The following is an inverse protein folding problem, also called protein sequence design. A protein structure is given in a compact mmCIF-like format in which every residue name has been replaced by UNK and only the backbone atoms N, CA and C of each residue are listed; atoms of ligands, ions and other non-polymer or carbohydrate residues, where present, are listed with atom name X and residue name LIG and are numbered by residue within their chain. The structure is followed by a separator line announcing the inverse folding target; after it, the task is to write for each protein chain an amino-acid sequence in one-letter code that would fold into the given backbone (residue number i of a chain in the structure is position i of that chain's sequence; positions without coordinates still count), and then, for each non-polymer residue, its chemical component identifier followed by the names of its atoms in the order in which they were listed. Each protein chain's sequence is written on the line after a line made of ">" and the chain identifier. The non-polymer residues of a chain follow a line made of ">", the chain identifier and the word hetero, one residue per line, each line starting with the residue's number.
data_IF_716047760413
#
_entry.id   IF_716047760413
#
_cell.length_a   1.000
_cell.length_b   1.000
_cell.length_c   1.000
_cell.angle_alpha   90.00
_cell.angle_beta   90.00
_cell.angle_gamma   90.00
#
_symmetry.space_group_name_H-M   'P 1'
#
loop_
_entity.id
_entity.type
_entity.pdbx_description
1 polymer ?
#
# COMPACT_ATOMS: atom_id res chain seq x y z
N UNK A 1 -24.18 -3.20 -14.97
CA UNK A 1 -24.91 -4.25 -16.01
C UNK A 1 -24.95 -5.30 -14.68
N UNK A 2 -24.31 -4.98 -13.37
CA UNK A 2 -24.47 -6.19 -12.25
C UNK A 2 -24.86 -5.67 -10.93
N UNK A 3 -24.79 -4.26 -10.82
CA UNK A 3 -25.47 -3.36 -9.68
C UNK A 3 -24.15 -3.80 -8.31
N UNK A 4 -22.54 -4.05 -8.49
CA UNK A 4 -22.19 -4.54 -7.54
C UNK A 4 -21.83 -3.10 -7.03
N UNK A 5 -21.71 -3.62 -5.70
CA UNK A 5 -20.51 -2.24 -5.37
C UNK A 5 -18.95 -2.48 -5.20
N UNK A 6 -18.56 -1.27 -5.64
CA UNK A 6 -16.85 -1.41 -5.85
C UNK A 6 -16.22 -0.73 -4.19
N UNK A 7 -15.63 -1.54 -4.02
CA UNK A 7 -14.52 -0.82 -3.12
C UNK A 7 -12.73 -0.39 -3.42
N UNK A 8 -12.50 0.88 -3.41
CA UNK A 8 -10.90 1.08 -3.92
C UNK A 8 -10.17 1.00 -2.61
N UNK A 9 -9.03 -0.24 -2.82
CA UNK A 9 -7.93 -0.19 -1.93
C UNK A 9 -6.76 0.29 -2.59
N UNK A 10 -6.72 1.57 -1.24
CA UNK A 10 -6.06 2.51 -1.98
C UNK A 10 -4.53 2.67 -0.34
N UNK A 11 -4.65 1.61 -0.25
CA UNK A 11 -3.86 1.40 0.89
C UNK A 11 -2.11 1.80 0.62
N UNK A 12 -2.06 1.81 -0.51
CA UNK A 12 -0.83 2.45 -1.32
C UNK A 12 -0.71 3.25 -2.53
N UNK A 13 -1.81 3.74 -1.97
CA UNK A 13 -1.80 5.40 -3.10
C UNK A 13 -2.80 6.38 -2.47
N UNK A 14 -2.17 7.50 -2.44
CA UNK A 14 -2.51 8.49 -1.93
C UNK A 14 -2.69 9.82 -3.09
N UNK A 15 -3.24 10.64 -3.32
CA UNK A 15 -3.57 11.50 -4.41
C UNK A 15 -3.05 10.91 -5.88
N UNK A 16 -2.64 9.37 -5.86
CA UNK A 16 -2.70 9.16 -7.67
C UNK A 16 -4.07 9.44 -8.15
N UNK A 17 -4.29 9.30 -9.69
CA UNK A 17 -4.89 9.85 -10.47
C UNK A 17 -5.22 9.00 -11.89
N UNK A 18 -5.92 8.64 -12.13
CA UNK A 18 -6.63 7.88 -13.04
C UNK A 18 -7.27 8.70 -14.27
N UNK A 19 -6.86 9.08 -15.59
CA UNK A 19 -7.36 10.24 -16.46
C UNK A 19 -7.80 11.69 -15.93
N UNK A 20 -7.13 11.82 -14.72
CA UNK A 20 -7.59 13.37 -14.23
C UNK A 20 -8.02 13.36 -13.77
N UNK A 21 -8.82 12.46 -13.14
CA UNK A 21 -9.66 11.99 -11.71
C UNK A 21 -8.80 11.47 -11.07
N UNK A 22 -8.99 11.85 -9.47
CA UNK A 22 -8.74 11.63 -8.52
C UNK A 22 -8.95 9.58 -8.11
N UNK A 23 -8.00 9.05 -7.62
CA UNK A 23 -8.31 7.84 -7.26
C UNK A 23 -9.26 8.02 -5.67
N UNK A 24 -9.80 7.26 -5.38
CA UNK A 24 -10.91 7.25 -4.26
C UNK A 24 -11.99 8.13 -4.52
N UNK A 25 -12.65 8.27 -5.66
CA UNK A 25 -13.62 8.93 -6.52
C UNK A 25 -14.48 8.08 -6.98
N UNK A 26 -14.13 7.06 -7.27
CA UNK A 26 -14.96 6.19 -8.51
C UNK A 26 -15.19 5.17 -7.67
N UNK A 27 -15.80 4.84 -6.32
CA UNK A 27 -15.98 3.59 -5.73
C UNK A 27 -17.05 4.11 -4.61
N UNK A 28 -18.22 3.22 -3.79
CA UNK A 28 -18.69 3.38 -2.98
C UNK A 28 -18.52 3.53 -1.90
N UNK A 29 -16.77 2.89 -1.42
CA UNK A 29 -16.10 2.98 -0.34
C UNK A 29 -14.71 2.93 -1.33
N UNK A 30 -13.60 4.00 -0.52
CA UNK A 30 -12.56 3.92 -0.32
C UNK A 30 -11.30 4.05 0.82
N UNK A 31 -10.58 2.95 0.84
CA UNK A 31 -9.32 2.50 1.91
C UNK A 31 -8.16 2.87 1.82
N UNK A 32 -7.75 3.54 3.06
CA UNK A 32 -6.59 3.94 3.49
C UNK A 32 -5.73 3.28 4.03
N UNK A 33 -4.67 3.57 4.16
CA UNK A 33 -3.56 2.89 5.18
C UNK A 33 -2.46 3.92 5.94
N UNK A 34 -2.52 3.42 7.60
CA UNK A 34 -1.37 4.89 7.80
C UNK A 34 -0.51 4.20 8.69
N UNK A 35 -0.21 2.67 8.26
CA UNK A 35 0.77 1.58 8.72
C UNK A 35 2.13 2.21 8.54
N UNK A 36 3.07 1.97 9.02
CA UNK A 36 4.68 2.66 9.08
C UNK A 36 5.02 2.81 7.68
N UNK A 37 4.82 2.11 7.27
CA UNK A 37 5.96 1.72 5.70
C UNK A 37 4.58 3.01 4.49
N UNK A 38 3.58 3.35 4.82
CA UNK A 38 2.93 3.80 4.21
C UNK A 38 3.48 5.05 4.08
N UNK A 39 2.53 5.96 2.58
CA UNK A 39 2.70 7.39 2.27
C UNK A 39 2.41 8.25 3.62
N UNK A 40 2.10 8.26 4.39
CA UNK A 40 1.55 8.58 5.64
C UNK A 40 0.99 7.56 6.60
N UNK A 41 1.83 8.08 7.56
CA UNK A 41 1.62 6.97 8.49
C UNK A 41 1.39 7.61 9.72
N UNK A 42 0.66 7.07 10.44
CA UNK A 42 0.90 6.93 12.60
C UNK A 42 1.30 5.82 13.71
N UNK A 43 2.29 4.93 12.78
CA UNK A 43 2.61 3.90 13.10
C UNK A 43 1.60 2.74 12.85
N UNK A 44 0.47 2.89 12.76
CA UNK A 44 -0.84 1.73 12.78
C UNK A 44 -1.74 2.72 12.55
N UNK A 45 -2.60 1.99 11.68
CA UNK A 45 -4.25 2.66 11.29
C UNK A 45 -4.58 3.25 10.09
N UNK A 46 -5.97 3.71 9.69
CA UNK A 46 -6.75 3.74 8.90
C UNK A 46 -7.48 4.69 8.18
N UNK A 47 -7.97 4.97 7.12
CA UNK A 47 -8.66 5.72 6.49
C UNK A 47 -10.14 4.96 5.64
N UNK A 48 -11.61 4.94 6.36
CA UNK A 48 -12.41 4.79 5.10
C UNK A 48 -12.83 5.87 4.81
N UNK A 49 -13.32 6.39 3.19
CA UNK A 49 -13.97 7.75 2.64
C UNK A 49 -15.01 7.13 1.78
N UNK A 50 -16.44 7.99 2.11
CA UNK A 50 -17.67 7.39 0.97
C UNK A 50 -18.39 8.57 1.18
N UNK A 51 -19.12 8.57 -0.16
CA UNK A 51 -20.17 9.77 -0.07
C UNK A 51 -21.32 9.19 0.49
N UNK A 52 -21.65 8.10 0.47
CA UNK A 52 -22.63 7.79 1.05
C UNK A 52 -22.70 7.97 2.47
N UNK A 53 -23.96 8.74 3.00
CA UNK A 53 -24.16 8.70 4.10
C UNK A 53 -24.75 7.78 5.33
N UNK A 54 -25.20 6.70 4.59
CA UNK A 54 -25.86 5.45 5.09
C UNK A 54 -24.89 4.64 5.33
N UNK A 55 -23.89 4.09 4.37
CA UNK A 55 -22.64 3.56 4.74
C UNK A 55 -21.15 4.69 5.75
N UNK A 56 -21.18 5.75 5.48
CA UNK A 56 -20.50 6.57 7.03
C UNK A 56 -21.00 6.22 7.76
N UNK A 57 -22.32 6.17 8.45
CA UNK A 57 -23.20 6.11 9.75
C UNK A 57 -23.02 4.21 9.83
N UNK A 58 -22.77 3.51 9.28
CA UNK A 58 -22.67 1.75 9.30
C UNK A 58 -21.45 1.38 10.15
N UNK A 59 -20.17 2.53 8.98
CA UNK A 59 -19.24 1.96 9.28
C UNK A 59 -18.51 2.00 10.42
N UNK A 60 -18.77 3.77 10.79
CA UNK A 60 -18.92 4.32 12.41
C UNK A 60 -19.20 3.88 13.63
N UNK A 61 -20.52 2.94 13.39
CA UNK A 61 -20.59 1.98 14.14
C UNK A 61 -20.03 0.82 14.16
N UNK A 62 -20.19 0.06 13.00
CA UNK A 62 -19.05 -0.94 13.41
C UNK A 62 -17.75 -0.41 14.05
N UNK A 63 -17.01 0.41 13.52
CA UNK A 63 -15.54 0.38 14.12
C UNK A 63 -15.59 0.34 15.81
N UNK A 64 -16.92 1.19 16.18
CA UNK A 64 -17.15 1.55 17.28
C UNK A 64 -18.03 0.45 18.40
N UNK A 65 -17.54 -0.50 18.40
CA UNK A 65 -18.19 -1.40 19.06
C UNK A 65 -19.77 -1.81 19.25
N UNK A 66 -20.66 -0.98 17.56
CA UNK A 66 -21.87 -1.39 17.11
C UNK A 66 -23.08 -0.30 17.90
N UNK A 67 -22.32 0.73 19.05
CA UNK A 67 -23.10 1.69 19.46
C UNK A 67 -24.12 2.47 18.56
N UNK A 68 -24.76 2.28 19.10
CA UNK A 68 -26.25 3.42 18.43
C UNK A 68 -26.32 4.63 18.54
N UNK A 69 -25.36 5.41 19.20
CA UNK A 69 -24.97 6.68 19.07
C UNK A 69 -23.66 6.63 18.89
N UNK A 70 -23.30 7.50 17.61
CA UNK A 70 -21.78 7.78 17.79
C UNK A 70 -21.38 8.64 18.67
N UNK A 71 -19.68 8.18 19.24
CA UNK A 71 -18.61 8.63 20.04
C UNK A 71 -19.14 10.15 20.23
N UNK A 72 -18.28 10.65 18.55
CA UNK A 72 -18.34 12.33 18.39
C UNK A 72 -20.03 13.13 18.40
N UNK A 73 -20.93 12.59 18.35
CA UNK A 73 -22.43 12.96 18.87
C UNK A 73 -22.73 12.88 20.12
N UNK A 74 -22.14 12.52 21.04
CA UNK A 74 -22.46 12.41 22.62
C UNK A 74 -21.23 13.38 23.57
N UNK A 75 -20.63 14.07 22.97
CA UNK A 75 -19.54 14.84 23.46
C UNK A 75 -20.23 16.29 23.67
N UNK A 76 -21.22 16.62 23.07
CA UNK A 76 -21.89 17.67 22.81
C UNK A 76 -23.09 17.96 23.73
N UNK A 77 -23.57 16.55 23.84
CA UNK A 77 -24.80 17.06 24.97
C UNK A 77 -24.81 16.29 26.71
N UNK A 78 -25.05 17.02 27.53
CA UNK A 78 -24.52 16.49 28.43
C UNK A 78 -25.75 16.05 29.31
N UNK A 79 -26.95 15.85 29.37
CA UNK A 79 -28.03 15.33 29.15
C UNK A 79 -28.22 13.58 28.68
N UNK A 80 -27.06 13.48 27.72
CA UNK A 80 -27.00 12.24 27.02
C UNK A 80 -25.70 11.45 28.02
N UNK A 81 -25.04 12.42 28.76
CA UNK A 81 -24.07 11.33 29.99
C UNK A 81 -24.52 10.36 30.47
N UNK A 82 -25.55 11.15 31.46
CA UNK A 82 -26.60 10.51 32.61
C UNK A 82 -27.09 9.20 31.83
N UNK A 83 -27.89 9.61 30.34
CA UNK A 83 -28.81 8.45 29.70
C UNK A 83 -27.83 7.41 29.35
N UNK A 84 -26.70 7.61 29.08
CA UNK A 84 -25.43 6.56 28.67
C UNK A 84 -25.49 5.68 30.08
N UNK A 85 -25.31 6.03 31.46
CA UNK A 85 -24.82 5.57 32.59
C UNK A 85 -26.21 4.90 33.26
N UNK A 86 -27.23 4.76 32.74
CA UNK A 86 -28.88 4.22 32.93
C UNK A 86 -28.66 3.00 32.37
N UNK A 87 -28.63 2.11 33.19
CA UNK A 87 -28.26 0.53 33.65
C UNK A 87 -29.52 -0.47 32.36
N UNK A 88 -30.64 0.70 31.76
CA UNK A 88 -31.45 0.12 30.88
C UNK A 88 -31.06 0.43 29.04
N UNK A 89 -30.52 1.31 29.29
CA UNK A 89 -29.73 2.01 28.16
C UNK A 89 -29.43 0.70 27.04
N UNK A 90 -30.04 1.17 25.98
CA UNK A 90 -29.39 -0.22 25.13
C UNK A 90 -28.80 0.69 24.00
N UNK A 91 -27.15 0.11 24.21
CA UNK A 91 -25.92 0.56 23.54
C UNK A 91 -25.35 0.27 22.42
N UNK A 92 -26.08 -1.14 21.75
CA UNK A 92 -25.46 -1.81 20.92
C UNK A 92 -26.71 -1.34 19.50
N UNK A 93 -26.13 -1.62 18.80
CA UNK A 93 -27.27 -1.35 18.00
C UNK A 93 -27.03 -2.98 16.24
N UNK A 94 -25.52 -2.68 16.38
CA UNK A 94 -25.45 -3.86 15.46
C UNK A 94 -24.04 -4.48 16.44
N UNK A 95 -23.84 -6.04 15.52
CA UNK A 95 -22.50 -6.44 16.09
C UNK A 95 -21.07 -5.74 15.63
N UNK A 96 -20.22 -4.84 16.42
CA UNK A 96 -19.41 -4.02 15.87
C UNK A 96 -17.87 -4.85 16.42
N UNK A 97 -17.15 -4.08 16.21
CA UNK A 97 -15.71 -4.28 16.69
C UNK A 97 -15.09 -2.48 17.40
N UNK A 98 -13.94 -2.60 17.99
CA UNK A 98 -13.19 -2.00 18.41
C UNK A 98 -12.14 -1.79 17.14
N UNK A 99 -12.48 -0.88 16.59
CA UNK A 99 -11.52 0.29 15.64
C UNK A 99 -11.23 1.14 15.45
N UNK A 100 -11.21 1.78 16.54
CA UNK A 100 -11.15 3.28 17.04
C UNK A 100 -9.35 3.44 16.85
N UNK A 101 -9.67 4.48 15.76
CA UNK A 101 -8.12 5.16 16.01
C UNK A 101 -7.94 6.31 17.25
N UNK A 102 -6.96 5.84 18.20
CA UNK A 102 -6.32 6.93 18.92
C UNK A 102 -6.42 8.49 18.65
N UNK A 103 -6.20 8.91 19.13
CA UNK A 103 -6.13 10.45 19.18
C UNK A 103 -4.50 11.01 18.44
N UNK A 104 -3.83 10.56 19.79
CA UNK A 104 -2.47 10.67 19.31
C UNK A 104 -1.98 10.52 17.91
N UNK A 105 -2.54 8.71 17.24
CA UNK A 105 -2.50 8.51 16.22
C UNK A 105 -2.90 9.80 14.84
N UNK A 106 -4.56 9.83 15.22
CA UNK A 106 -5.36 10.80 14.21
C UNK A 106 -4.15 12.51 14.14
N UNK A 107 -3.18 13.29 15.31
CA UNK A 107 -2.93 14.04 14.92
C UNK A 107 -1.63 14.25 14.45
N UNK A 108 -0.90 12.92 14.61
CA UNK A 108 0.10 12.45 13.97
C UNK A 108 0.04 12.36 12.54
N UNK A 109 -0.76 11.54 12.14
CA UNK A 109 -1.74 11.64 10.53
C UNK A 109 -1.88 12.96 9.70
N UNK A 110 -2.39 13.77 10.86
CA UNK A 110 -3.35 14.78 10.58
C UNK A 110 -1.70 15.87 9.90
N UNK A 111 -1.21 16.27 11.04
CA UNK A 111 -0.16 16.76 10.52
C UNK A 111 1.07 16.78 9.43
N UNK A 112 1.26 14.96 8.80
CA UNK A 112 1.49 14.55 7.93
C UNK A 112 0.77 14.89 6.51
N UNK A 113 -0.61 14.99 6.58
CA UNK A 113 -1.53 15.23 5.77
C UNK A 113 -1.50 16.35 5.35
N UNK A 114 -1.23 17.82 6.37
CA UNK A 114 -0.90 19.40 5.56
C UNK A 114 0.39 19.56 4.89
N UNK A 115 1.45 18.09 4.84
CA UNK A 115 3.07 18.19 4.27
C UNK A 115 2.43 17.41 3.28
N UNK A 116 1.52 16.49 2.87
CA UNK A 116 1.26 15.50 2.04
C UNK A 116 2.04 15.45 1.06
N UNK A 117 1.78 16.27 -0.21
CA UNK A 117 2.20 16.70 -1.52
C UNK A 117 3.60 17.04 -1.56
N UNK A 118 3.94 17.96 -0.46
CA UNK A 118 5.81 17.42 -0.64
C UNK A 118 6.23 16.32 -0.21
N UNK A 119 6.00 15.32 0.63
CA UNK A 119 6.40 14.11 0.56
C UNK A 119 5.83 13.39 -0.63
N UNK A 120 4.65 13.40 -1.33
CA UNK A 120 4.54 12.07 -2.09
C UNK A 120 5.52 13.05 -3.49
N UNK A 121 5.84 14.11 -3.67
CA UNK A 121 6.71 14.89 -4.51
C UNK A 121 8.20 14.12 -4.28
N UNK A 122 8.82 13.67 -3.00
CA UNK A 122 9.78 13.41 -3.36
C UNK A 122 9.99 12.06 -3.17
N UNK A 123 8.66 11.19 -3.24
CA UNK A 123 8.73 9.69 -3.46
C UNK A 123 8.64 9.43 -5.12
N UNK A 124 7.84 10.57 -5.93
CA UNK A 124 8.28 10.73 -7.05
C UNK A 124 9.20 10.73 -7.75
N UNK A 125 9.72 11.98 -7.14
CA UNK A 125 11.13 12.18 -7.60
C UNK A 125 11.74 11.12 -7.40
N UNK A 126 12.10 10.78 -6.50
CA UNK A 126 12.91 9.06 -6.41
C UNK A 126 12.69 8.16 -7.46
N UNK A 127 11.09 7.61 -7.43
CA UNK A 127 10.81 7.09 -8.62
C UNK A 127 11.48 7.21 -10.13
N UNK A 128 11.03 8.29 -10.28
CA UNK A 128 11.59 8.84 -12.01
C UNK A 128 13.26 9.05 -11.81
N UNK A 129 13.82 9.23 -10.85
CA UNK A 129 15.65 8.70 -10.98
C UNK A 129 15.77 7.94 -11.18
N UNK A 130 14.93 6.24 -10.09
CA UNK A 130 15.32 5.10 -10.95
C UNK A 130 14.68 4.92 -11.84
N UNK A 131 13.78 5.09 -12.57
CA UNK A 131 13.20 4.89 -13.88
C UNK A 131 14.23 5.21 -15.15
N UNK A 132 14.99 6.37 -14.48
CA UNK A 132 16.14 6.75 -15.78
C UNK A 132 17.20 5.88 -16.30
N UNK A 133 17.76 5.01 -14.55
CA UNK A 133 18.77 3.84 -14.67
C UNK A 133 17.84 2.88 -15.41
N UNK A 134 17.37 2.82 -15.19
CA UNK A 134 16.25 1.48 -15.12
C UNK A 134 16.13 1.37 -17.12
N UNK A 135 15.30 2.59 -17.35
CA UNK A 135 15.35 2.68 -18.97
C UNK A 135 16.35 2.32 -20.06
N UNK A 136 17.30 2.49 -19.28
CA UNK A 136 18.70 2.16 -20.37
C UNK A 136 19.52 0.38 -19.72
N UNK A 137 18.38 -0.29 -19.38
CA UNK A 137 19.02 -1.72 -18.56
C UNK A 137 17.55 -2.79 -19.16
N UNK A 138 17.91 -3.21 -20.29
CA UNK A 138 17.28 -4.02 -21.00
C UNK A 138 16.84 -5.41 -20.66
N UNK A 139 16.92 -5.84 -19.62
CA UNK A 139 16.90 -6.93 -18.71
C UNK A 139 16.03 -6.55 -17.54
N UNK A 140 15.94 -5.50 -17.05
CA UNK A 140 14.98 -4.95 -15.65
C UNK A 140 13.79 -3.84 -16.59
N UNK A 141 12.33 -4.64 -16.04
CA UNK A 141 11.39 -4.19 -16.68
C UNK A 141 10.89 -3.22 -15.52
N UNK A 142 10.40 -2.31 -15.58
CA UNK A 142 9.73 -1.03 -14.78
C UNK A 142 8.08 -1.16 -15.01
N UNK A 143 7.54 -0.87 -13.89
CA UNK A 143 6.14 -0.67 -14.00
C UNK A 143 5.52 0.11 -14.68
N UNK A 144 4.38 -0.43 -15.62
CA UNK A 144 3.98 0.38 -16.66
C UNK A 144 2.92 1.53 -16.03
N UNK A 145 3.33 3.03 -16.47
CA UNK A 145 2.42 3.99 -16.16
C UNK A 145 1.74 4.15 -17.30
N UNK A 146 0.30 4.31 -17.11
CA UNK A 146 -0.47 4.69 -18.38
C UNK A 146 -0.58 6.29 -18.42
N UNK A 147 -0.99 6.30 -19.60
CA UNK A 147 -1.02 7.99 -20.00
C UNK A 147 -2.24 8.19 -19.67
N UNK A 148 -1.86 9.91 -18.80
CA UNK A 148 -2.85 10.18 -18.21
C UNK A 148 -3.13 9.83 -16.21
N UNK A 149 -2.47 8.67 -16.15
CA UNK A 149 -2.36 8.28 -15.05
C UNK A 149 -1.07 9.20 -13.95
N UNK A 150 -1.40 9.16 -13.20
CA UNK A 150 -0.46 9.76 -12.09
C UNK A 150 0.01 8.95 -10.91
N UNK A 151 0.78 7.87 -11.09
CA UNK A 151 1.26 7.16 -9.82
C UNK A 151 2.29 7.59 -8.57
N UNK A 152 1.65 7.07 -7.34
CA UNK A 152 2.63 7.89 -6.10
C UNK A 152 3.74 7.35 -5.74
N UNK A 153 3.70 5.61 -6.36
CA UNK A 153 5.10 4.99 -5.99
C UNK A 153 5.67 5.08 -4.21
N UNK A 154 4.33 4.12 -3.84
CA UNK A 154 4.75 3.56 -2.34
C UNK A 154 6.58 2.61 -2.58
N UNK A 155 6.60 1.90 -3.33
CA UNK A 155 7.72 1.71 -3.98
C UNK A 155 7.94 1.74 -5.10
N UNK A 156 8.90 1.75 -6.04
CA UNK A 156 9.34 1.57 -7.65
C UNK A 156 9.26 -0.07 -7.92
N UNK A 157 8.78 -0.39 -8.18
CA UNK A 157 8.47 -1.91 -8.87
C UNK A 157 9.14 -2.06 -10.39
N UNK A 158 9.94 -3.49 -9.77
CA UNK A 158 10.73 -3.92 -11.24
C UNK A 158 10.70 -5.08 -11.19
N UNK A 159 10.82 -5.78 -12.63
CA UNK A 159 11.01 -7.05 -12.98
C UNK A 159 12.12 -7.60 -13.73
N UNK A 160 12.83 -8.48 -13.09
CA UNK A 160 13.58 -9.48 -13.41
C UNK A 160 13.75 -10.00 -14.95
N UNK A 161 13.82 -9.72 -16.37
CA UNK A 161 13.48 -10.31 -17.43
C UNK A 161 14.65 -11.49 -17.77
N UNK A 162 13.96 -12.94 -17.03
CA UNK A 162 14.89 -13.79 -16.68
C UNK A 162 15.39 -14.57 -18.49
N UNK A 163 14.21 -14.36 -19.27
CA UNK A 163 14.42 -14.69 -20.59
C UNK A 163 15.53 -13.84 -21.20
N UNK A 164 16.29 -12.90 -20.75
CA UNK A 164 17.31 -11.56 -21.12
C UNK A 164 18.53 -11.94 -20.57
N UNK A 165 18.58 -12.68 -19.07
CA UNK A 165 19.35 -12.74 -18.22
C UNK A 165 19.68 -13.68 -17.20
N UNK A 166 20.49 -14.47 -16.94
CA UNK A 166 20.51 -15.19 -15.78
C UNK A 166 20.73 -15.15 -14.54
N UNK A 167 20.34 -13.34 -14.23
CA UNK A 167 20.41 -13.01 -13.03
C UNK A 167 18.94 -12.95 -12.39
N UNK A 168 19.56 -13.47 -11.04
CA UNK A 168 18.24 -13.62 -10.22
C UNK A 168 17.92 -12.73 -9.14
N UNK A 169 17.11 -12.66 -8.31
CA UNK A 169 16.33 -11.82 -7.63
C UNK A 169 17.14 -11.68 -6.57
N UNK A 170 17.45 -13.06 -6.18
CA UNK A 170 19.04 -12.98 -5.03
C UNK A 170 20.06 -12.34 -5.53
N UNK A 171 20.79 -12.83 -6.51
CA UNK A 171 22.20 -12.26 -7.25
C UNK A 171 21.95 -11.13 -7.19
N UNK A 172 21.23 -10.02 -7.99
CA UNK A 172 20.33 -9.19 -7.95
C UNK A 172 20.80 -8.31 -6.20
N UNK A 173 20.16 -8.70 -5.85
CA UNK A 173 19.74 -8.05 -4.15
C UNK A 173 21.10 -8.20 -3.58
N UNK A 174 22.16 -9.46 -3.61
CA UNK A 174 23.01 -9.69 -2.84
C UNK A 174 24.24 -8.49 -3.50
N UNK A 175 24.17 -8.21 -4.63
CA UNK A 175 24.99 -7.59 -5.25
C UNK A 175 24.64 -5.82 -4.87
N UNK A 176 23.45 -5.31 -4.97
CA UNK A 176 22.77 -4.15 -4.63
C UNK A 176 23.42 -3.40 -3.37
N UNK A 177 22.80 -4.30 -1.87
CA UNK A 177 23.27 -4.42 -0.47
C UNK A 177 24.75 -4.10 -0.97
N UNK A 178 26.17 -5.18 -1.13
CA UNK A 178 27.03 -5.35 -1.23
C UNK A 178 28.13 -4.03 -1.65
N UNK A 179 27.20 -3.10 -2.47
CA UNK A 179 27.67 -2.22 -3.17
C UNK A 179 27.25 -1.09 -2.11
N UNK A 180 26.02 -0.95 -1.35
CA UNK A 180 25.96 0.09 -0.07
C UNK A 180 24.39 0.42 -0.43
N UNK A 181 23.91 0.06 -1.50
CA UNK A 181 21.85 0.01 -1.54
C UNK A 181 21.95 -0.39 0.29
N UNK A 182 20.38 -0.11 0.28
CA UNK A 182 19.69 0.10 1.25
C UNK A 182 18.62 -1.40 0.98
N UNK A 183 18.22 -1.91 1.78
CA UNK A 183 17.34 -3.13 1.63
C UNK A 183 16.16 -3.10 1.04
N UNK A 184 15.57 -3.63 0.23
CA UNK A 184 14.56 -3.25 -0.54
C UNK A 184 13.31 -4.80 -0.66
N UNK A 185 11.91 -4.29 -0.57
CA UNK A 185 11.38 -5.63 -0.93
C UNK A 185 11.41 -6.71 -1.91
N UNK A 186 11.05 -8.21 -1.83
CA UNK A 186 10.41 -8.67 -2.76
C UNK A 186 8.76 -8.62 -3.18
N UNK A 187 8.04 -9.39 -3.71
CA UNK A 187 6.89 -9.74 -4.05
C UNK A 187 6.77 -10.72 -2.81
N UNK A 188 6.00 -10.63 -1.72
CA UNK A 188 5.45 -11.62 -1.04
C UNK A 188 5.03 -12.76 -1.18
N UNK A 189 4.99 -13.38 -0.67
CA UNK A 189 4.52 -15.51 -1.55
C UNK A 189 3.08 -15.12 -1.59
N UNK A 190 2.27 -15.38 -2.60
CA UNK A 190 1.09 -15.82 -3.18
C UNK A 190 0.06 -16.30 -1.54
N UNK A 191 -0.90 -15.64 -1.43
CA UNK A 191 -1.97 -15.82 -0.10
C UNK A 191 -2.06 -17.51 -0.25
N UNK A 192 -2.30 -17.76 -1.26
CA UNK A 192 -2.79 -19.18 -1.18
C UNK A 192 -1.68 -20.66 -1.30
N UNK A 193 -0.54 -19.86 -1.47
CA UNK A 193 0.52 -20.91 -1.51
C UNK A 193 1.48 -20.61 -0.14
N UNK A 194 0.34 -19.65 1.29
CA UNK A 194 1.20 -19.51 2.24
C UNK A 194 0.93 -20.93 3.12
N UNK A 195 1.33 -21.28 4.28
CA UNK A 195 1.28 -22.38 4.78
C UNK A 195 0.03 -22.82 5.53
N UNK A 196 -0.47 -21.97 5.91
CA UNK A 196 -2.14 -21.47 6.62
C UNK A 196 -3.29 -22.06 5.33
N UNK A 197 -2.68 -21.83 3.97
CA UNK A 197 -3.94 -22.29 2.64
C UNK A 197 -3.33 -23.17 1.75
N UNK A 198 -1.77 -23.55 2.04
CA UNK A 198 -1.44 -24.58 1.10
C UNK A 198 -1.32 -25.92 1.04
N UNK A 199 -2.11 -26.51 0.35
CA UNK A 199 -2.67 -28.15 0.19
C UNK A 199 -3.77 -28.38 0.79
N UNK A 200 -4.14 -27.24 1.14
CA UNK A 200 -5.57 -27.53 2.23
C UNK A 200 -6.78 -27.12 1.12
N UNK A 201 -7.96 -27.38 1.36
CA UNK A 201 -9.08 -27.56 1.13
C UNK A 201 -10.01 -26.50 2.10
N UNK A 202 -10.61 -25.61 1.40
CA UNK A 202 -11.65 -24.64 2.23
C UNK A 202 -12.63 -24.25 1.23
N UNK A 203 -13.89 -24.10 1.61
CA UNK A 203 -14.98 -23.90 1.04
C UNK A 203 -14.74 -24.17 -0.42
N UNK A 204 -14.54 -25.48 -0.91
CA UNK A 204 -14.34 -26.16 -1.95
C UNK A 204 -13.86 -26.39 -2.61
N UNK A 205 -12.35 -25.19 -2.29
CA UNK A 205 -11.35 -24.69 -3.31
C UNK A 205 -10.09 -25.46 -2.78
N UNK A 206 -9.09 -26.19 -3.75
CA UNK A 206 -8.40 -26.65 -3.21
C UNK A 206 -7.01 -26.05 -3.51
N UNK A 207 -6.51 -25.15 -2.02
CA UNK A 207 -5.12 -24.10 -2.65
C UNK A 207 -3.99 -25.19 -3.13
N UNK A 208 -3.36 -24.93 -3.96
CA UNK A 208 -2.19 -25.06 -4.86
C UNK A 208 -1.42 -24.45 -5.74
N UNK A 209 -0.31 -25.04 -6.15
CA UNK A 209 0.46 -24.17 -7.34
C UNK A 209 -0.66 -24.41 -8.57
N UNK A 210 -0.66 -23.72 -10.04
CA UNK A 210 -1.52 -23.68 -11.01
C UNK A 210 -2.40 -22.90 -11.08
N UNK A 211 -3.34 -22.28 -9.53
CA UNK A 211 -4.36 -21.56 -9.07
C UNK A 211 -4.20 -20.25 -9.99
N UNK A 212 -3.06 -19.31 -9.94
CA UNK A 212 -2.72 -18.52 -10.70
C UNK A 212 -1.29 -18.26 -11.08
N UNK A 213 -1.30 -18.89 -12.36
CA UNK A 213 -0.06 -19.14 -13.08
C UNK A 213 0.79 -18.10 -13.23
N UNK A 214 0.11 -16.62 -13.56
CA UNK A 214 1.10 -15.81 -14.04
C UNK A 214 1.17 -14.52 -12.65
N UNK A 215 0.74 -14.93 -11.80
CA UNK A 215 1.25 -14.81 -10.28
C UNK A 215 2.47 -15.27 -9.83
N UNK A 216 2.46 -16.36 -9.94
CA UNK A 216 3.41 -17.95 -9.87
C UNK A 216 4.66 -17.49 -10.36
N UNK A 217 4.45 -16.67 -12.02
CA UNK A 217 5.47 -16.74 -13.00
C UNK A 217 6.18 -15.55 -12.39
N UNK A 218 5.21 -14.65 -12.05
CA UNK A 218 6.14 -13.15 -11.72
C UNK A 218 6.54 -12.87 -10.16
N UNK A 219 5.81 -13.41 -9.62
CA UNK A 219 5.96 -12.88 -7.92
C UNK A 219 7.42 -13.02 -7.50
N UNK A 220 8.51 -14.31 -7.80
CA UNK A 220 9.84 -14.11 -7.40
C UNK A 220 10.82 -13.36 -7.70
N UNK A 221 10.23 -13.01 -9.25
CA UNK A 221 10.96 -11.43 -9.90
C UNK A 221 10.95 -10.38 -9.85
N UNK A 222 9.57 -10.56 -8.77
CA UNK A 222 9.59 -8.72 -8.37
C UNK A 222 10.52 -8.36 -7.98
N UNK A 223 11.51 -7.10 -7.76
CA UNK A 223 11.67 -6.23 -6.99
C UNK A 223 11.12 -4.90 -6.31
N UNK A 224 10.56 -4.45 -5.58
CA UNK A 224 10.46 -3.19 -4.84
C UNK A 224 11.60 -2.46 -4.11
N UNK A 225 12.09 -1.14 -4.96
CA UNK A 225 12.92 -0.16 -4.67
C UNK A 225 11.94 0.67 -3.51
N UNK A 226 12.43 1.01 -2.29
CA UNK A 226 11.97 2.23 -1.07
C UNK A 226 12.41 3.44 -2.05
N UNK A 227 11.11 4.17 -1.81
CA UNK A 227 11.13 5.45 -2.81
C UNK A 227 10.95 6.88 -1.10
N UNK A 228 11.07 5.99 0.15
CA UNK A 228 10.92 7.20 1.49
C UNK A 228 12.18 7.82 1.79
N UNK A 229 13.09 8.17 1.14
CA UNK A 229 14.60 8.39 1.45
C UNK A 229 14.15 9.84 2.04
N UNK A 230 14.77 10.46 3.23
CA UNK A 230 14.98 11.73 3.76
C UNK A 230 14.89 12.50 3.48
N UNK A 231 16.77 12.85 2.40
CA UNK A 231 16.97 13.85 1.57
C UNK A 231 17.50 12.97 0.31
N UNK A 232 17.39 14.51 -0.81
CA UNK A 232 17.79 14.30 -1.72
C UNK A 232 19.33 13.58 -2.47
N UNK A 233 20.51 14.19 -1.35
CA UNK A 233 21.89 13.33 -1.44
C UNK A 233 21.35 11.57 -1.29
N UNK A 234 20.53 10.95 -0.22
CA UNK A 234 20.29 9.63 -0.28
C UNK A 234 19.82 9.18 -1.38
N UNK A 235 18.69 9.67 -1.87
CA UNK A 235 18.17 9.67 -3.45
C UNK A 235 19.01 9.67 -3.86
N UNK A 236 20.03 10.30 -4.49
CA UNK A 236 21.26 10.37 -5.60
C UNK A 236 22.34 9.18 -4.91
N UNK A 237 22.56 9.00 -3.81
CA UNK A 237 23.29 7.76 -3.80
C UNK A 237 23.07 6.70 -3.76
N UNK A 238 21.71 6.02 -3.58
CA UNK A 238 21.07 5.08 -4.20
C UNK A 238 21.02 4.63 -5.31
N UNK A 239 20.15 5.78 -6.16
CA UNK A 239 20.87 5.96 -7.89
C UNK A 239 21.69 5.60 -8.69
N UNK A 240 23.22 6.05 -7.63
CA UNK A 240 24.66 5.91 -8.08
C UNK A 240 24.70 3.99 -7.95
N UNK A 241 23.89 3.70 -6.72
CA UNK A 241 24.39 2.50 -6.05
C UNK A 241 23.72 2.03 -7.40
N UNK A 242 22.32 1.44 -7.40
CA UNK A 242 21.63 1.25 -8.49
C UNK A 242 22.32 0.87 -10.35
N UNK A 243 22.88 2.10 -10.43
CA UNK A 243 23.71 2.41 -11.70
C UNK A 243 24.83 1.64 -11.67
N UNK A 244 25.45 1.39 -10.27
CA UNK A 244 26.97 0.79 -10.17
C UNK A 244 26.76 -0.83 -10.29
N UNK A 245 25.56 -1.18 -9.43
CA UNK A 245 25.27 -2.59 -9.35
C UNK A 245 24.52 -3.45 -10.39
N UNK A 246 23.87 -2.63 -11.55
CA UNK A 246 23.52 -2.99 -12.90
C UNK A 246 24.86 -3.15 -13.72
N UNK A 247 26.07 -2.36 -13.95
CA UNK A 247 26.80 -2.35 -14.22
C UNK A 247 27.86 -3.37 -14.45
N UNK A 248 28.30 -3.66 -12.78
CA UNK A 248 28.84 -5.16 -12.41
C UNK A 248 27.69 -5.92 -13.21
N UNK A 249 26.50 -5.95 -12.87
CA UNK A 249 25.96 -7.67 -12.96
C UNK A 249 25.96 -7.48 -14.71
N UNK A 250 25.55 -6.69 -15.81
CA UNK A 250 25.93 -7.00 -16.78
C UNK A 250 27.51 -7.31 -17.46
N UNK A 251 28.63 -6.77 -16.88
CA UNK A 251 29.71 -7.41 -17.03
C UNK A 251 30.22 -8.66 -16.32
N UNK A 252 29.44 -9.46 -15.30
CA UNK A 252 29.63 -10.83 -15.14
C UNK A 252 28.52 -11.38 -15.90
N UNK A 253 27.18 -11.58 -15.89
CA UNK A 253 26.36 -12.14 -16.33
C UNK A 253 25.71 -11.88 -17.92
N UNK A 254 26.07 -11.03 -18.87
CA UNK A 254 25.61 -11.02 -20.23
C UNK A 254 26.40 -10.49 -21.01
N UNK A 255 27.25 -11.52 -20.44
CA UNK A 255 28.55 -11.63 -21.93
C UNK A 255 28.44 -12.50 -22.45
#
# INVERSE_FOLDING_TARGET
>A
KYSLYLIEDNAECIYGKSNGSKIGTFSDICVYSFQRSKHLTSGDGGMITTNNKRLAALIRKFSDLGYRKLTAESITNENFKDLIQHPNYKRHELIGLNYRMPEVCAAIVLAQLEKSRFLLKKRINCALKFKKVIDKCDWLIPQKVFRGFIHTYWTFVIIIDEDKTNITWDIFRNEFIKNGGHSYYGAWKLSYMEPVFFKKKLNGIFYNKGICPVAERLQPKIIQLKTNFDNENTIDYEVKVLKKTIKILDERYNH
#
